data_IF_048949477720
#
_entry.id   IF_048949477720
#
_cell.length_a   1.000
_cell.length_b   1.000
_cell.length_c   1.000
_cell.angle_alpha   90.00
_cell.angle_beta   90.00
_cell.angle_gamma   90.00
#
_symmetry.space_group_name_H-M   'P 1'
#
loop_
_entity.id
_entity.type
_entity.pdbx_description
1 polymer ?
#
# COMPACT_ATOMS: atom_id res chain seq x y z
N UNK A 1 -30.57 -31.78 -25.08
CA UNK A 1 -30.56 -30.66 -23.45
C UNK A 1 -29.95 -29.66 -23.56
N UNK A 2 -30.19 -28.55 -23.98
CA UNK A 2 -28.78 -27.53 -23.97
C UNK A 2 -28.77 -26.83 -22.25
N UNK A 3 -29.06 -28.05 -21.48
CA UNK A 3 -28.99 -27.05 -20.07
C UNK A 3 -27.86 -27.77 -19.10
N UNK A 4 -26.94 -28.50 -19.41
CA UNK A 4 -25.31 -28.33 -18.99
C UNK A 4 -24.57 -27.37 -19.21
N UNK A 5 -24.43 -26.85 -20.54
CA UNK A 5 -23.49 -25.81 -20.58
C UNK A 5 -23.87 -24.37 -20.55
N UNK A 6 -24.92 -23.96 -19.32
CA UNK A 6 -24.98 -22.44 -19.11
C UNK A 6 -24.57 -22.34 -17.41
N UNK A 7 -24.19 -23.43 -16.58
CA UNK A 7 -23.31 -23.18 -15.76
C UNK A 7 -22.13 -22.98 -15.17
N UNK A 8 -21.50 -22.68 -16.44
CA UNK A 8 -19.89 -22.73 -16.09
C UNK A 8 -19.10 -21.35 -16.93
N UNK A 9 -20.09 -20.40 -17.98
CA UNK A 9 -19.28 -19.50 -18.00
C UNK A 9 -19.42 -18.12 -17.51
N UNK A 10 -19.96 -17.86 -16.28
CA UNK A 10 -20.26 -16.54 -16.03
C UNK A 10 -19.97 -16.55 -14.09
N UNK A 11 -18.65 -17.29 -13.31
CA UNK A 11 -17.96 -16.82 -12.21
C UNK A 11 -17.50 -15.58 -13.14
N UNK A 12 -17.96 -14.53 -12.72
CA UNK A 12 -17.07 -13.08 -12.32
C UNK A 12 -16.73 -13.33 -10.86
N UNK A 13 -15.40 -13.84 -11.16
CA UNK A 13 -14.55 -13.38 -9.77
C UNK A 13 -14.29 -12.02 -10.16
N UNK A 14 -15.04 -10.95 -9.26
CA UNK A 14 -14.57 -9.52 -9.15
C UNK A 14 -13.68 -10.38 -7.74
N UNK A 15 -12.41 -10.22 -7.98
CA UNK A 15 -11.19 -10.29 -7.24
C UNK A 15 -11.21 -8.52 -6.60
N UNK A 16 -12.39 -8.74 -5.24
CA UNK A 16 -12.04 -7.60 -4.39
C UNK A 16 -10.50 -7.15 -4.02
N UNK A 17 -10.16 -6.48 -4.73
CA UNK A 17 -8.78 -6.08 -4.92
C UNK A 17 -8.51 -5.59 -3.11
N UNK A 18 -7.74 -6.70 -1.92
CA UNK A 18 -7.18 -5.97 -1.26
C UNK A 18 -6.19 -4.80 -0.89
N UNK A 19 -6.95 -4.25 -0.92
CA UNK A 19 -6.12 -2.58 -1.02
C UNK A 19 -5.24 -2.38 0.39
N UNK A 20 -4.63 -1.50 1.02
CA UNK A 20 -4.50 -0.90 1.89
C UNK A 20 -5.19 0.55 2.27
N UNK A 21 -5.39 0.27 3.69
CA UNK A 21 -6.22 0.84 4.64
C UNK A 21 -5.76 2.39 3.49
N UNK A 22 -6.84 2.91 3.55
CA UNK A 22 -7.24 4.13 3.20
C UNK A 22 -7.21 5.67 3.84
N UNK A 23 -7.48 5.02 5.05
CA UNK A 23 -6.54 5.65 6.16
C UNK A 23 -5.48 6.56 6.11
N UNK A 24 -4.58 6.46 5.20
CA UNK A 24 -3.29 7.50 5.60
C UNK A 24 -3.23 8.09 3.52
N UNK A 25 -4.43 8.04 2.93
CA UNK A 25 -4.47 8.84 1.39
C UNK A 25 -4.32 9.55 1.45
N UNK A 26 -4.68 10.13 2.55
CA UNK A 26 -4.20 12.23 3.05
C UNK A 26 -3.10 12.54 3.33
N UNK A 27 -2.26 11.41 3.69
CA UNK A 27 -0.55 11.90 3.65
C UNK A 27 0.17 12.66 2.74
N UNK A 28 0.59 13.54 3.13
CA UNK A 28 1.63 14.55 2.04
C UNK A 28 2.48 13.60 1.81
N UNK A 29 3.19 13.34 0.91
CA UNK A 29 4.33 12.45 1.03
C UNK A 29 5.37 13.29 -0.18
N UNK A 30 4.83 14.49 -0.92
CA UNK A 30 5.09 15.47 -1.40
C UNK A 30 6.17 16.60 -0.53
N UNK A 31 5.72 16.80 0.31
CA UNK A 31 5.92 17.94 1.40
C UNK A 31 6.48 16.99 1.97
N UNK A 32 6.43 15.86 2.35
CA UNK A 32 7.83 14.99 3.20
C UNK A 32 9.24 14.77 2.33
N UNK A 33 8.90 14.21 0.95
CA UNK A 33 9.98 14.12 0.05
C UNK A 33 10.72 15.40 -0.05
N UNK A 34 10.14 16.50 0.16
CA UNK A 34 10.27 17.92 -0.30
C UNK A 34 11.21 18.77 0.86
N UNK A 35 11.28 17.99 1.98
CA UNK A 35 11.66 18.65 3.03
C UNK A 35 12.83 17.45 3.82
N UNK A 36 14.03 18.09 3.71
CA UNK A 36 15.00 17.20 4.03
C UNK A 36 15.23 16.41 4.89
N UNK A 37 15.37 17.89 6.12
CA UNK A 37 14.72 17.61 7.87
C UNK A 37 13.73 16.58 8.05
N UNK A 38 12.29 16.35 7.52
CA UNK A 38 11.50 15.97 7.86
C UNK A 38 11.98 13.94 6.74
N UNK A 39 12.35 13.94 5.68
CA UNK A 39 12.78 12.89 5.13
C UNK A 39 13.87 12.00 5.55
N UNK A 40 14.83 12.81 6.06
CA UNK A 40 15.68 12.27 7.27
C UNK A 40 15.64 11.68 8.47
N UNK A 41 13.89 11.94 9.00
CA UNK A 41 13.44 11.53 10.12
C UNK A 41 12.88 10.26 9.62
N UNK A 42 11.99 10.20 8.70
CA UNK A 42 11.63 8.80 7.98
C UNK A 42 12.50 8.15 7.97
N UNK A 43 13.54 8.06 6.86
CA UNK A 43 14.97 7.13 6.61
C UNK A 43 14.98 7.16 8.14
N UNK A 44 15.67 7.77 9.04
CA UNK A 44 16.55 7.12 10.15
C UNK A 44 15.44 6.15 10.88
N UNK A 45 14.35 6.56 10.68
CA UNK A 45 13.09 5.18 11.43
C UNK A 45 13.11 3.85 10.57
N UNK A 46 12.99 4.04 9.15
CA UNK A 46 13.05 3.06 7.82
C UNK A 46 14.75 2.13 8.51
N UNK A 47 15.75 2.47 8.78
CA UNK A 47 16.63 2.04 9.13
C UNK A 47 17.25 1.81 10.25
N UNK A 48 16.40 2.11 11.33
CA UNK A 48 16.89 1.96 12.74
C UNK A 48 17.86 2.63 13.30
N UNK A 49 17.92 3.82 12.58
CA UNK A 49 18.93 4.95 13.88
C UNK A 49 18.14 5.63 14.55
N UNK A 50 16.70 5.92 14.30
CA UNK A 50 15.89 6.50 14.92
C UNK A 50 14.34 6.26 15.19
N UNK A 51 13.53 7.12 16.27
CA UNK A 51 12.29 6.71 16.38
C UNK A 51 11.08 7.15 15.18
N UNK A 52 10.40 6.12 15.28
CA UNK A 52 9.16 6.09 13.96
C UNK A 52 7.97 6.86 14.98
N UNK A 53 7.20 7.63 14.13
CA UNK A 53 5.83 8.15 14.37
C UNK A 53 5.22 7.35 14.03
N UNK A 54 3.92 6.93 14.45
CA UNK A 54 2.76 6.12 14.43
C UNK A 54 2.51 5.61 12.93
N UNK A 55 2.38 6.62 12.17
CA UNK A 55 2.20 6.46 10.75
C UNK A 55 3.95 6.06 10.18
N UNK A 56 5.20 6.38 10.37
CA UNK A 56 6.34 6.07 10.11
C UNK A 56 6.21 4.63 10.13
N UNK A 57 6.02 3.99 10.96
CA UNK A 57 5.56 2.55 11.89
C UNK A 57 4.45 1.74 10.60
N UNK A 58 4.01 2.34 9.92
CA UNK A 58 2.81 1.80 9.69
C UNK A 58 3.54 1.39 8.38
N UNK A 59 3.94 2.81 7.62
CA UNK A 59 5.02 2.64 6.18
C UNK A 59 5.93 1.44 6.12
N UNK A 60 6.92 1.76 7.37
CA UNK A 60 7.95 0.65 7.83
C UNK A 60 8.18 -0.70 7.49
N UNK A 61 6.92 -1.38 8.17
CA UNK A 61 6.20 -2.51 8.37
C UNK A 61 5.59 -3.10 7.11
N UNK A 62 5.29 -1.83 5.75
CA UNK A 62 4.72 -2.75 4.73
C UNK A 62 5.73 -2.37 3.63
N UNK A 63 6.59 -1.25 3.69
CA UNK A 63 8.14 -1.50 2.65
C UNK A 63 8.31 -2.52 1.83
N UNK A 64 8.69 -3.98 2.81
CA UNK A 64 9.04 -5.48 2.30
C UNK A 64 8.40 -5.66 1.26
N UNK A 65 6.90 -6.00 1.80
CA UNK A 65 5.79 -6.19 0.73
C UNK A 65 5.76 -5.32 -0.55
N UNK A 66 5.87 -3.68 -0.18
CA UNK A 66 5.51 -2.74 -1.53
C UNK A 66 6.61 -3.31 -2.31
N UNK A 67 7.47 -3.06 -2.08
CA UNK A 67 9.13 -3.38 -2.73
C UNK A 67 9.11 -4.48 -3.50
N UNK A 68 8.50 -5.58 -3.00
CA UNK A 68 8.56 -6.86 -3.53
C UNK A 68 7.54 -7.29 -4.64
N UNK A 69 6.60 -6.71 -4.40
CA UNK A 69 5.21 -6.84 -5.18
C UNK A 69 4.96 -5.41 -6.33
N UNK A 70 5.90 -4.24 -6.23
CA UNK A 70 5.62 -3.44 -6.70
C UNK A 70 4.19 -2.43 -6.53
N UNK A 71 3.85 -2.68 -5.29
CA UNK A 71 2.64 -1.56 -4.87
C UNK A 71 1.17 -2.13 -5.28
N UNK A 72 1.84 -3.71 -5.31
CA UNK A 72 0.27 -4.65 -5.64
C UNK A 72 -0.92 -4.08 -4.72
N UNK A 73 -1.13 -3.67 -4.04
CA UNK A 73 -1.92 -3.28 -2.99
C UNK A 73 -2.12 -1.60 -2.63
N UNK A 74 -1.55 -1.14 -3.65
CA UNK A 74 -1.45 -0.04 -3.30
C UNK A 74 -2.84 1.09 -3.59
N UNK A 75 -3.49 1.98 -2.59
CA UNK A 75 -4.91 2.60 -3.35
C UNK A 75 -3.69 3.64 -4.32
N UNK A 76 -4.92 4.64 -5.24
CA UNK A 76 -4.36 5.75 -6.30
C UNK A 76 -4.04 6.35 -5.84
N UNK A 77 -3.64 7.19 -4.74
CA UNK A 77 -2.73 8.03 -3.42
C UNK A 77 -1.69 7.89 -3.05
N UNK A 78 -1.41 6.08 -3.24
CA UNK A 78 0.32 5.74 -2.79
C UNK A 78 1.37 5.31 -3.75
#
# INVERSE_FOLDING_TARGET
NLFLFTCVLFVVSGTQEELYDRKYDYFDIETLVQNPRLLKKYMDCFLDKGPCTPIGRVFKLALPEVISTSCSKCTPAQ
#
